data_IF_476019485173
#
_entry.id   IF_476019485173
#
_cell.length_a   1.000
_cell.length_b   1.000
_cell.length_c   1.000
_cell.angle_alpha   90.00
_cell.angle_beta   90.00
_cell.angle_gamma   90.00
#
_symmetry.space_group_name_H-M   'P 1'
#
loop_
_entity.id
_entity.type
_entity.pdbx_description
1 polymer ?
#
# COMPACT_ATOMS: atom_id res chain seq x y z
N UNK A 1 -9.04 26.14 -37.34
CA UNK A 1 -8.79 24.58 -37.37
C UNK A 1 -8.24 24.06 -36.07
N UNK A 2 -6.53 24.46 -35.55
CA UNK A 2 -6.57 23.89 -34.39
C UNK A 2 -7.15 24.49 -33.09
N UNK A 3 -8.09 25.13 -33.12
CA UNK A 3 -9.06 25.63 -31.92
C UNK A 3 -10.22 24.42 -32.07
N UNK A 4 -10.70 23.96 -33.28
CA UNK A 4 -11.57 22.70 -33.11
C UNK A 4 -10.93 21.17 -32.48
N UNK A 5 -9.55 21.35 -32.93
CA UNK A 5 -9.15 20.08 -32.78
C UNK A 5 -8.57 19.77 -31.01
N UNK A 6 -8.03 21.38 -30.79
CA UNK A 6 -7.91 20.91 -28.80
C UNK A 6 -9.09 21.05 -28.62
N UNK A 7 -9.96 21.34 -28.83
CA UNK A 7 -11.09 21.05 -28.51
C UNK A 7 -11.87 19.34 -28.34
N UNK A 8 -11.31 19.05 -29.38
CA UNK A 8 -11.79 17.46 -29.57
C UNK A 8 -10.94 16.50 -28.89
N UNK A 9 -9.80 16.84 -28.30
CA UNK A 9 -8.86 16.36 -27.84
C UNK A 9 -9.09 16.06 -26.58
N UNK A 10 -9.71 17.01 -25.94
CA UNK A 10 -10.79 16.97 -24.48
C UNK A 10 -12.38 16.37 -24.62
N UNK A 11 -12.19 16.26 -25.69
CA UNK A 11 -13.88 15.70 -25.62
C UNK A 11 -14.50 14.57 -26.48
N UNK A 12 -13.39 14.54 -27.46
CA UNK A 12 -14.04 13.00 -28.95
C UNK A 12 -12.70 12.76 -29.55
N UNK A 13 -11.86 11.88 -28.86
CA UNK A 13 -10.42 11.74 -28.87
C UNK A 13 -10.21 10.86 -30.28
N UNK A 14 -11.64 10.27 -31.16
CA UNK A 14 -11.76 9.37 -32.36
C UNK A 14 -12.11 10.63 -33.24
N UNK A 15 -12.53 12.04 -33.01
CA UNK A 15 -12.67 12.66 -34.18
C UNK A 15 -11.51 14.24 -33.96
N UNK A 16 -10.95 13.96 -32.91
CA UNK A 16 -9.40 14.67 -32.86
C UNK A 16 -8.40 13.59 -34.03
N UNK A 17 -8.35 12.58 -33.80
CA UNK A 17 -7.54 11.72 -34.60
C UNK A 17 -8.13 12.21 -36.71
N UNK A 18 -9.00 11.84 -36.73
CA UNK A 18 -10.06 12.48 -38.09
C UNK A 18 -8.97 14.05 -38.18
N UNK A 19 -9.60 14.75 -37.45
CA UNK A 19 -8.73 16.23 -37.46
C UNK A 19 -7.58 16.72 -37.73
N UNK A 20 -6.60 15.23 -37.08
CA UNK A 20 -5.17 15.81 -36.82
C UNK A 20 -4.66 15.02 -38.16
N UNK A 21 -5.27 13.93 -38.74
CA UNK A 21 -5.00 13.51 -40.23
C UNK A 21 -4.71 14.71 -41.58
N UNK A 22 -6.54 14.71 -41.46
CA UNK A 22 -6.61 15.78 -42.14
C UNK A 22 -5.96 17.42 -42.07
N UNK A 23 -5.35 17.39 -41.29
CA UNK A 23 -4.88 19.13 -41.01
C UNK A 23 -2.95 18.64 -41.66
N UNK A 24 -2.18 17.52 -41.59
CA UNK A 24 -1.29 16.93 -41.68
C UNK A 24 -1.22 16.66 -42.89
N UNK A 25 -2.09 15.58 -43.90
CA UNK A 25 -2.26 15.37 -45.27
C UNK A 25 -2.73 16.74 -46.09
N UNK A 26 -3.47 17.92 -45.72
CA UNK A 26 -4.02 18.76 -46.47
C UNK A 26 -2.77 20.10 -46.51
N UNK A 27 -1.55 20.04 -46.49
CA UNK A 27 -0.03 20.73 -46.38
C UNK A 27 0.31 22.15 -46.51
N UNK A 28 -1.03 22.65 -46.47
CA UNK A 28 -0.81 24.40 -45.75
C UNK A 28 -1.02 24.49 -44.68
N UNK A 29 -1.17 23.95 -43.42
CA UNK A 29 -1.59 24.38 -42.31
C UNK A 29 -0.51 23.93 -41.21
N UNK A 30 0.61 23.84 -41.52
CA UNK A 30 1.68 23.21 -40.46
C UNK A 30 1.93 21.98 -40.73
N UNK A 31 2.97 21.86 -40.11
CA UNK A 31 3.88 20.59 -39.89
C UNK A 31 3.24 19.93 -38.53
N UNK A 32 3.51 18.43 -38.84
CA UNK A 32 3.39 17.80 -37.25
C UNK A 32 2.96 18.60 -35.81
N UNK A 33 4.72 19.11 -35.71
CA UNK A 33 5.38 19.99 -34.63
C UNK A 33 4.39 21.04 -34.42
N UNK A 34 4.35 21.71 -35.61
CA UNK A 34 3.62 23.24 -35.10
C UNK A 34 2.40 22.96 -34.63
N UNK A 35 1.31 22.08 -35.17
CA UNK A 35 0.31 21.43 -35.07
C UNK A 35 0.00 21.43 -33.55
N UNK A 36 1.22 20.29 -33.36
CA UNK A 36 0.75 19.68 -31.98
C UNK A 36 1.33 20.70 -30.37
N UNK A 37 2.17 21.62 -31.15
CA UNK A 37 3.40 22.81 -30.11
C UNK A 37 1.75 23.74 -29.99
N UNK A 38 1.19 24.18 -31.21
CA UNK A 38 0.56 24.61 -30.78
C UNK A 38 -1.11 24.19 -30.07
N UNK A 39 -1.22 23.10 -29.80
CA UNK A 39 -2.52 22.27 -29.35
C UNK A 39 -1.60 22.05 -27.74
N UNK A 40 -0.47 21.62 -27.49
CA UNK A 40 0.25 21.71 -26.18
C UNK A 40 -0.26 22.75 -25.32
N UNK A 41 0.36 24.00 -25.85
CA UNK A 41 0.41 25.05 -25.47
C UNK A 41 -1.11 26.41 -25.07
N UNK A 42 -1.89 25.59 -25.90
CA UNK A 42 -3.03 26.35 -26.05
C UNK A 42 -3.79 25.28 -24.61
N UNK A 43 -3.80 23.98 -24.63
CA UNK A 43 -4.57 23.25 -23.43
C UNK A 43 -3.92 23.07 -22.12
N UNK A 44 -2.79 23.44 -21.98
CA UNK A 44 -1.68 23.36 -20.90
C UNK A 44 -1.52 24.85 -20.08
N UNK A 45 -1.69 25.76 -21.00
CA UNK A 45 -1.89 27.49 -20.70
C UNK A 45 -3.51 27.48 -19.43
N UNK A 46 -4.37 26.93 -19.97
CA UNK A 46 -5.65 26.77 -19.61
C UNK A 46 -5.41 25.81 -17.98
N UNK A 47 -5.41 24.47 -18.51
CA UNK A 47 -5.13 23.39 -17.10
C UNK A 47 -3.86 22.50 -17.34
N UNK A 48 -3.32 22.29 -16.47
CA UNK A 48 -2.25 21.23 -16.04
C UNK A 48 -3.03 19.55 -16.48
N UNK A 49 -3.93 19.34 -15.77
CA UNK A 49 -4.85 18.00 -16.06
C UNK A 49 -5.35 17.76 -17.31
N UNK A 50 -5.27 18.85 -18.59
CA UNK A 50 -5.24 18.48 -19.74
C UNK A 50 -3.99 18.12 -20.43
N UNK A 51 -2.71 17.49 -19.52
CA UNK A 51 -1.92 16.65 -20.04
C UNK A 51 -2.25 15.25 -20.39
N UNK A 52 -2.87 14.71 -19.54
CA UNK A 52 -4.05 13.22 -19.59
C UNK A 52 -4.20 13.39 -21.00
N UNK A 53 -5.44 14.43 -21.52
CA UNK A 53 -6.29 14.29 -22.72
C UNK A 53 -5.33 14.23 -23.49
N UNK A 54 -4.24 15.26 -24.06
CA UNK A 54 -2.78 14.93 -24.93
C UNK A 54 -2.40 13.86 -24.71
N UNK A 55 -1.90 13.43 -23.88
CA UNK A 55 -1.39 12.12 -23.49
C UNK A 55 -1.98 10.34 -24.20
N UNK A 56 -3.22 10.77 -23.77
CA UNK A 56 -4.27 9.94 -24.18
C UNK A 56 -4.49 9.95 -26.38
N UNK A 57 -4.54 10.74 -26.26
CA UNK A 57 -4.63 11.62 -28.18
C UNK A 57 -3.40 10.76 -28.73
N UNK A 58 -2.36 11.16 -27.84
CA UNK A 58 -0.92 10.93 -28.66
C UNK A 58 -0.91 9.09 -28.49
N UNK A 59 -1.37 8.58 -27.01
CA UNK A 59 -1.41 6.79 -27.33
C UNK A 59 -2.27 6.42 -28.50
N UNK A 60 -3.72 7.09 -28.51
CA UNK A 60 -4.43 6.25 -29.77
C UNK A 60 -3.91 6.39 -31.00
N UNK A 61 -3.36 8.01 -31.22
CA UNK A 61 -2.82 8.20 -32.53
C UNK A 61 -1.57 7.20 -33.17
N UNK A 62 -0.74 6.97 -32.00
CA UNK A 62 0.30 5.28 -32.15
C UNK A 62 -0.69 4.13 -32.36
N UNK A 63 -1.65 3.57 -31.94
CA UNK A 63 -2.64 3.12 -31.91
C UNK A 63 -3.24 2.56 -32.62
N UNK A 64 -3.84 3.97 -33.44
CA UNK A 64 -4.38 3.56 -34.96
C UNK A 64 -3.59 3.06 -35.88
N UNK A 65 -4.23 1.92 -36.07
CA UNK A 65 -3.33 1.07 -37.17
C UNK A 65 -3.07 1.36 -38.79
N UNK A 66 -2.65 2.94 -38.91
CA UNK A 66 -2.87 3.24 -40.33
C UNK A 66 -1.34 2.83 -41.44
N UNK A 67 -1.45 3.16 -42.32
CA UNK A 67 -0.34 2.28 -43.24
C UNK A 67 0.65 3.02 -43.27
N UNK A 68 0.84 4.05 -42.44
CA UNK A 68 1.79 4.67 -42.12
C UNK A 68 2.92 4.85 -40.75
N UNK A 69 3.51 3.71 -40.23
CA UNK A 69 3.85 2.87 -39.35
C UNK A 69 4.99 4.57 -38.84
N UNK A 70 5.80 4.60 -39.86
CA UNK A 70 7.04 5.51 -39.68
C UNK A 70 6.49 7.10 -38.99
N UNK A 71 4.93 7.76 -40.19
CA UNK A 71 4.86 8.93 -39.20
C UNK A 71 3.82 8.87 -38.13
N UNK A 72 3.59 7.85 -37.39
CA UNK A 72 2.67 7.54 -36.22
C UNK A 72 3.71 7.76 -34.96
N UNK A 73 5.28 6.94 -35.50
CA UNK A 73 6.17 6.73 -34.46
C UNK A 73 6.67 8.33 -34.31
N UNK A 74 6.62 8.90 -35.08
CA UNK A 74 7.78 10.34 -35.56
C UNK A 74 6.11 11.27 -35.08
N UNK A 75 4.96 11.55 -35.04
CA UNK A 75 4.44 12.08 -34.10
C UNK A 75 4.16 11.89 -33.20
N UNK A 76 3.98 10.46 -32.54
CA UNK A 76 4.40 10.59 -31.22
C UNK A 76 5.53 11.38 -30.84
N UNK A 77 6.82 10.69 -31.09
CA UNK A 77 7.97 11.44 -30.70
C UNK A 77 7.86 12.75 -30.46
N UNK A 78 7.73 13.38 -31.38
CA UNK A 78 7.55 14.87 -31.49
C UNK A 78 6.04 15.66 -30.25
N UNK A 79 5.79 14.61 -30.31
CA UNK A 79 4.11 15.22 -29.46
C UNK A 79 4.55 15.25 -27.68
N UNK A 80 5.51 13.80 -27.44
CA UNK A 80 6.53 13.89 -26.22
C UNK A 80 7.26 14.73 -26.17
N UNK A 81 8.45 15.04 -26.91
CA UNK A 81 9.11 16.15 -27.06
C UNK A 81 8.33 17.36 -26.97
N UNK A 82 7.15 17.81 -27.05
CA UNK A 82 6.51 19.25 -27.08
C UNK A 82 5.91 19.58 -25.58
N UNK A 83 5.53 18.07 -25.13
CA UNK A 83 4.76 17.81 -23.46
C UNK A 83 6.01 18.24 -22.62
N UNK A 84 7.00 17.63 -22.83
CA UNK A 84 8.33 17.68 -22.20
C UNK A 84 8.75 18.56 -22.09
N UNK A 85 8.77 19.78 -22.45
CA UNK A 85 9.29 21.16 -23.19
C UNK A 85 8.33 22.08 -22.43
N UNK A 86 7.03 21.78 -22.42
CA UNK A 86 6.67 22.32 -21.82
C UNK A 86 6.33 22.28 -20.14
N UNK A 87 6.56 20.93 -19.93
CA UNK A 87 6.40 20.80 -18.25
C UNK A 87 8.01 21.16 -17.57
N UNK A 88 9.40 21.09 -18.64
CA UNK A 88 10.07 21.15 -17.93
C UNK A 88 10.44 22.83 -17.76
N UNK A 89 9.86 23.41 -18.31
CA UNK A 89 9.29 25.37 -18.15
C UNK A 89 8.77 25.37 -17.04
N UNK A 90 7.99 24.57 -16.20
CA UNK A 90 7.11 25.11 -14.91
C UNK A 90 7.51 24.70 -13.62
N UNK A 91 7.64 25.12 -12.40
CA UNK A 91 8.11 25.21 -11.22
C UNK A 91 7.67 23.76 -10.81
N UNK A 92 8.62 23.20 -10.82
CA UNK A 92 9.01 21.76 -9.49
C UNK A 92 7.64 22.01 -8.04
N UNK A 93 6.32 20.52 -9.09
CA UNK A 93 5.15 20.57 -7.67
C UNK A 93 4.82 19.47 -8.31
N UNK A 94 3.97 18.44 -6.97
CA UNK A 94 4.05 16.59 -7.61
C UNK A 94 2.50 16.63 -8.26
N UNK A 95 2.11 17.58 -8.59
CA UNK A 95 1.04 17.66 -9.97
C UNK A 95 2.08 17.84 -11.54
N UNK A 96 3.33 18.56 -11.54
CA UNK A 96 3.76 18.30 -12.58
C UNK A 96 4.71 17.23 -12.78
N UNK A 97 5.27 16.66 -11.26
CA UNK A 97 5.80 15.22 -11.50
C UNK A 97 4.77 14.11 -12.10
N UNK A 98 3.37 14.18 -11.73
CA UNK A 98 2.78 13.04 -11.91
C UNK A 98 2.06 13.28 -13.39
N UNK A 99 2.21 14.34 -14.12
CA UNK A 99 2.32 14.50 -15.51
C UNK A 99 3.36 13.99 -16.60
N UNK A 100 4.84 14.44 -15.62
CA UNK A 100 6.25 14.14 -16.25
C UNK A 100 6.16 12.10 -16.06
N UNK A 101 5.34 11.57 -15.34
CA UNK A 101 4.92 10.30 -14.81
C UNK A 101 4.26 9.71 -16.36
N UNK A 102 3.41 10.41 -16.69
CA UNK A 102 2.31 9.90 -17.00
C UNK A 102 3.01 9.96 -18.97
N UNK A 103 3.76 10.95 -19.43
CA UNK A 103 5.16 10.78 -20.38
C UNK A 103 5.68 10.13 -20.09
N UNK A 104 6.62 9.16 -19.31
CA UNK A 104 7.16 8.03 -19.14
C UNK A 104 6.31 7.13 -19.17
N UNK A 105 5.25 6.44 -18.74
CA UNK A 105 4.33 5.57 -19.07
C UNK A 105 4.26 5.27 -20.28
N UNK A 106 3.94 6.48 -21.38
CA UNK A 106 3.73 6.70 -22.85
C UNK A 106 4.93 5.95 -23.25
N UNK A 107 6.04 6.41 -22.97
CA UNK A 107 7.58 6.01 -23.57
C UNK A 107 7.84 4.69 -22.95
N UNK A 108 7.46 4.34 -22.16
CA UNK A 108 7.86 2.28 -21.34
C UNK A 108 6.81 1.38 -22.58
N UNK A 109 5.42 2.57 -22.54
CA UNK A 109 4.57 1.32 -23.68
C UNK A 109 4.96 0.77 -24.73
N UNK A 110 5.71 1.88 -25.37
CA UNK A 110 5.83 1.93 -26.84
C UNK A 110 7.21 1.46 -26.61
N UNK A 111 8.42 1.79 -26.11
CA UNK A 111 9.77 1.32 -25.91
C UNK A 111 9.34 -0.90 -25.79
N UNK A 112 8.44 -0.69 -25.01
CA UNK A 112 7.84 -2.59 -24.62
C UNK A 112 7.76 -2.91 -25.94
N UNK A 113 7.17 -1.95 -26.73
CA UNK A 113 5.64 -2.46 -28.16
C UNK A 113 7.04 -2.72 -29.20
N UNK A 114 8.13 -3.24 -29.33
CA UNK A 114 9.39 -2.72 -29.85
C UNK A 114 9.28 -3.36 -31.63
N UNK A 115 8.65 -4.43 -31.34
CA UNK A 115 8.20 -5.00 -32.82
C UNK A 115 8.20 -3.69 -33.66
N UNK A 116 7.07 -2.64 -33.57
CA UNK A 116 6.89 -1.28 -34.66
C UNK A 116 8.02 -0.84 -34.72
N UNK A 117 9.46 -1.34 -34.26
CA UNK A 117 10.50 -0.11 -34.77
C UNK A 117 11.56 -1.37 -35.32
N UNK A 118 11.01 -2.34 -36.03
CA UNK A 118 11.77 -3.14 -36.52
C UNK A 118 12.73 -3.06 -37.55
N UNK A 119 12.09 -1.79 -38.40
CA UNK A 119 12.85 -0.98 -40.20
C UNK A 119 13.16 0.68 -39.36
N UNK A 120 13.21 0.81 -38.15
CA UNK A 120 13.30 2.11 -37.91
C UNK A 120 14.10 2.77 -36.50
N UNK A 121 15.35 2.07 -36.50
CA UNK A 121 16.57 2.57 -35.66
C UNK A 121 17.02 4.23 -35.34
N UNK A 122 16.85 4.57 -35.81
CA UNK A 122 16.81 6.42 -35.28
C UNK A 122 16.12 6.29 -34.59
N UNK A 123 14.65 6.36 -34.59
CA UNK A 123 13.07 6.33 -33.82
C UNK A 123 13.44 5.78 -32.54
N UNK A 124 14.01 4.20 -32.71
CA UNK A 124 14.49 3.48 -31.66
C UNK A 124 15.45 4.24 -30.53
N UNK A 125 16.36 4.70 -31.17
CA UNK A 125 17.40 5.11 -30.50
C UNK A 125 16.89 6.66 -29.79
N UNK A 126 15.93 7.27 -30.40
CA UNK A 126 15.62 8.39 -29.68
C UNK A 126 14.57 8.32 -28.40
N UNK A 127 13.60 6.85 -28.70
CA UNK A 127 12.94 6.13 -27.64
C UNK A 127 13.52 5.78 -26.15
N UNK A 128 14.46 4.81 -27.00
CA UNK A 128 15.76 4.96 -25.62
C UNK A 128 16.35 5.83 -24.89
N UNK A 129 16.45 7.10 -25.87
CA UNK A 129 17.86 8.32 -25.27
C UNK A 129 16.27 9.10 -24.18
N UNK A 130 15.20 9.26 -24.73
CA UNK A 130 13.92 9.64 -23.83
C UNK A 130 13.29 9.08 -22.62
N UNK A 131 13.36 7.74 -23.06
CA UNK A 131 13.44 6.81 -21.62
C UNK A 131 14.48 7.00 -20.61
N UNK A 132 15.61 6.54 -20.49
CA UNK A 132 16.92 7.51 -19.94
C UNK A 132 17.08 8.70 -19.17
N UNK A 133 16.58 9.74 -20.26
CA UNK A 133 16.43 11.20 -19.53
C UNK A 133 15.52 11.28 -18.62
N UNK A 134 14.16 10.61 -18.95
CA UNK A 134 13.15 10.43 -17.91
C UNK A 134 13.07 9.61 -16.58
N UNK A 135 14.17 8.87 -16.54
CA UNK A 135 14.38 7.89 -15.58
C UNK A 135 14.21 7.98 -14.27
N UNK A 136 14.38 9.50 -14.13
CA UNK A 136 14.71 10.06 -12.44
C UNK A 136 13.17 10.42 -12.18
N UNK A 137 11.88 10.19 -13.00
CA UNK A 137 10.99 10.52 -12.24
C UNK A 137 10.02 9.56 -11.94
N UNK A 138 10.44 8.24 -12.12
CA UNK A 138 10.02 6.56 -11.18
C UNK A 138 10.57 7.39 -9.48
N UNK A 139 11.83 7.66 -9.83
CA UNK A 139 12.45 7.58 -8.34
C UNK A 139 11.77 9.18 -7.66
N UNK A 140 11.34 10.28 -8.13
CA UNK A 140 10.92 11.54 -7.42
C UNK A 140 9.52 11.24 -7.41
N UNK A 141 8.90 10.32 -8.05
CA UNK A 141 7.38 10.08 -7.99
C UNK A 141 7.30 8.60 -6.40
N UNK A 142 8.25 7.65 -6.95
CA UNK A 142 8.32 6.75 -5.21
C UNK A 142 9.08 7.67 -4.45
N UNK A 143 10.03 8.55 -4.07
CA UNK A 143 9.94 9.45 -3.33
C UNK A 143 8.89 10.24 -2.39
N UNK A 144 7.99 10.95 -3.37
CA UNK A 144 6.97 11.98 -3.18
C UNK A 144 5.67 10.60 -2.69
N UNK A 145 5.61 9.42 -3.12
CA UNK A 145 4.86 8.86 -2.15
C UNK A 145 5.34 8.16 -0.89
N UNK A 146 6.39 8.18 -0.49
CA UNK A 146 6.95 8.03 0.42
C UNK A 146 7.11 8.47 2.00
N UNK A 147 6.48 10.21 1.51
CA UNK A 147 6.44 10.93 2.18
C UNK A 147 5.04 11.97 2.54
N UNK A 148 4.97 12.26 3.84
CA UNK A 148 4.01 13.73 3.95
C UNK A 148 3.29 13.68 2.67
N UNK A 149 2.10 13.85 2.20
CA UNK A 149 1.49 14.50 0.79
C UNK A 149 0.56 14.97 1.31
N UNK A 150 -0.56 16.16 1.11
CA UNK A 150 -1.64 16.86 1.27
C UNK A 150 -2.73 15.46 0.59
N UNK A 151 -4.13 15.45 1.14
CA UNK A 151 -4.62 14.53 0.24
C UNK A 151 -4.77 14.91 -0.94
N UNK A 152 -5.43 16.10 -1.06
CA UNK A 152 -5.71 17.03 -2.90
C UNK A 152 -3.89 16.08 -4.01
N UNK A 153 -3.06 16.09 -3.77
CA UNK A 153 -2.11 16.12 -4.40
C UNK A 153 -1.92 14.64 -4.60
N UNK A 154 -2.08 14.36 -3.38
CA UNK A 154 -2.27 12.26 -3.31
C UNK A 154 -3.47 11.85 -3.86
N UNK A 155 -4.55 12.44 -4.23
CA UNK A 155 -6.10 11.66 -4.87
C UNK A 155 -5.43 11.87 -6.49
N UNK A 156 -5.36 13.74 -6.36
CA UNK A 156 -4.80 14.12 -8.14
C UNK A 156 -3.58 13.47 -8.37
N UNK A 157 -2.40 12.55 -7.70
CA UNK A 157 -1.40 11.57 -8.19
C UNK A 157 -2.10 10.17 -8.41
N UNK A 158 -2.91 9.75 -7.57
CA UNK A 158 -3.40 8.29 -7.43
C UNK A 158 -4.60 8.20 -8.83
N UNK A 159 -5.12 9.40 -9.22
CA UNK A 159 -5.79 9.26 -10.31
C UNK A 159 -4.86 9.20 -11.33
N UNK A 160 -4.27 9.50 -11.67
CA UNK A 160 -3.12 9.35 -13.03
C UNK A 160 -2.95 7.76 -13.05
N UNK A 161 -3.27 6.98 -12.16
CA UNK A 161 -2.84 5.54 -11.93
C UNK A 161 -4.04 4.72 -12.71
N UNK A 162 -4.86 5.27 -12.99
CA UNK A 162 -5.60 4.58 -14.64
C UNK A 162 -5.13 5.00 -16.06
N UNK A 163 -4.20 5.53 -15.78
CA UNK A 163 -3.42 5.22 -17.03
C UNK A 163 -1.90 4.71 -17.33
N UNK A 164 -1.55 4.53 -16.30
CA UNK A 164 -0.23 3.82 -15.37
C UNK A 164 -0.34 2.12 -16.17
N UNK A 165 0.93 1.72 -16.74
CA UNK A 165 0.38 -0.01 -16.31
C UNK A 165 0.79 -0.36 -15.21
N UNK A 166 -0.07 -1.53 -14.72
CA UNK A 166 0.57 -2.20 -13.17
C UNK A 166 2.14 -2.79 -12.62
N UNK A 167 2.53 -3.02 -13.89
CA UNK A 167 4.21 -3.21 -14.22
C UNK A 167 4.88 -1.85 -13.38
N UNK A 168 4.53 -0.73 -13.89
CA UNK A 168 4.95 0.38 -13.53
C UNK A 168 4.76 0.93 -11.91
N UNK A 169 3.26 1.09 -11.69
CA UNK A 169 2.81 0.85 -10.06
C UNK A 169 3.93 -0.30 -9.25
N UNK A 170 3.57 -1.54 -9.83
CA UNK A 170 4.48 -2.43 -9.04
C UNK A 170 5.97 -1.90 -8.79
N UNK A 171 6.75 -1.38 -9.82
CA UNK A 171 8.12 -0.62 -9.56
C UNK A 171 7.69 0.83 -8.57
N UNK A 172 7.01 1.48 -8.60
CA UNK A 172 6.95 2.91 -8.17
C UNK A 172 6.45 2.31 -6.31
N UNK A 173 6.04 0.83 -5.90
CA UNK A 173 5.35 0.87 -4.75
C UNK A 173 6.80 0.28 -4.24
N UNK A 174 6.93 -0.39 -5.01
CA UNK A 174 8.95 -0.77 -4.75
C UNK A 174 9.26 -0.36 -4.40
N UNK A 175 10.19 0.91 -5.18
CA UNK A 175 10.93 1.94 -4.58
C UNK A 175 10.33 2.81 -3.76
N UNK A 176 9.10 2.96 -3.80
CA UNK A 176 8.90 4.01 -2.45
C UNK A 176 9.41 3.92 -1.24
N UNK A 177 8.50 2.29 -0.73
CA UNK A 177 8.81 1.51 -0.31
C UNK A 177 10.71 0.98 0.14
N UNK A 178 11.59 0.63 -0.83
CA UNK A 178 12.65 0.55 -0.71
C UNK A 178 13.70 1.00 0.46
N UNK A 179 13.17 2.82 0.33
CA UNK A 179 14.26 3.73 0.51
C UNK A 179 13.79 3.93 2.28
N UNK A 180 12.44 4.02 2.14
CA UNK A 180 11.69 4.60 3.61
C UNK A 180 11.52 3.64 4.20
N UNK A 181 11.31 2.85 5.14
CA UNK A 181 11.35 2.00 6.12
C UNK A 181 9.62 2.59 7.36
N UNK A 182 9.68 3.75 7.25
CA UNK A 182 8.88 4.82 7.56
C UNK A 182 8.05 5.08 6.89
N UNK A 183 8.03 5.12 5.21
CA UNK A 183 7.10 5.80 4.58
C UNK A 183 5.85 4.69 4.03
N UNK A 184 6.02 3.51 5.15
CA UNK A 184 5.05 2.48 4.86
C UNK A 184 3.58 3.20 5.17
N UNK A 185 3.34 3.86 6.09
CA UNK A 185 2.15 4.39 6.11
C UNK A 185 1.68 5.65 5.23
N UNK A 186 2.46 6.55 4.41
CA UNK A 186 2.67 7.32 3.34
C UNK A 186 2.45 6.38 2.04
N UNK A 187 2.77 5.15 1.52
CA UNK A 187 2.60 4.52 1.12
C UNK A 187 1.18 3.67 0.87
N UNK A 188 0.70 3.08 2.14
CA UNK A 188 -0.09 3.32 2.23
C UNK A 188 -1.59 3.75 2.19
N UNK A 189 -1.35 4.96 2.65
CA UNK A 189 -2.52 6.75 2.35
C UNK A 189 -2.45 6.41 0.74
N UNK A 190 -1.15 6.56 0.26
CA UNK A 190 -1.26 6.32 -1.32
C UNK A 190 -2.35 5.48 -2.10
N UNK A 191 -1.93 3.79 -1.79
CA UNK A 191 -2.73 2.83 -2.22
C UNK A 191 -4.07 3.36 -1.52
N UNK A 192 -4.76 3.44 -0.74
CA UNK A 192 -6.15 3.71 -0.60
C UNK A 192 -6.62 4.26 -1.57
N UNK A 193 -5.96 5.44 -2.25
CA UNK A 193 -6.55 6.83 -3.45
C UNK A 193 -6.21 6.28 -4.81
N UNK A 194 -6.01 5.00 -4.82
CA UNK A 194 -5.82 4.17 -6.27
C UNK A 194 -7.32 4.16 -6.45
N UNK A 195 -7.23 4.35 -8.05
CA UNK A 195 -8.60 4.45 -8.02
C UNK A 195 -9.59 2.60 -8.65
N UNK A 196 -8.73 1.84 -9.32
CA UNK A 196 -8.81 0.62 -9.25
C UNK A 196 -8.38 -0.32 -8.43
N UNK A 197 -9.32 -1.58 -7.59
CA UNK A 197 -9.42 -2.18 -6.43
C UNK A 197 -7.78 -3.62 -7.07
N UNK A 198 -8.11 -3.69 -8.04
CA UNK A 198 -6.80 -4.59 -8.76
C UNK A 198 -5.64 -3.95 -8.82
N UNK A 199 -5.01 -2.30 -9.06
CA UNK A 199 -4.16 -1.54 -8.18
C UNK A 199 -3.68 -1.84 -6.44
N UNK A 200 -4.69 -1.59 -5.97
CA UNK A 200 -4.24 -1.72 -4.54
C UNK A 200 -3.61 -3.37 -3.81
N UNK A 201 -4.73 -4.24 -4.56
CA UNK A 201 -4.02 -5.30 -4.46
C UNK A 201 -3.17 -5.83 -4.98
N UNK A 202 -2.68 -5.26 -5.82
CA UNK A 202 -1.18 -5.42 -6.59
C UNK A 202 -0.09 -4.61 -5.59
N UNK A 203 -0.60 -3.62 -5.46
CA UNK A 203 0.39 -2.71 -4.42
C UNK A 203 0.68 -3.13 -2.99
N UNK A 204 -0.32 -4.47 -2.43
CA UNK A 204 -0.49 -4.48 -1.31
C UNK A 204 0.61 -6.06 -1.05
N UNK A 205 0.70 -6.73 -2.66
CA UNK A 205 1.05 -7.86 -3.20
C UNK A 205 2.90 -7.44 -2.60
N UNK A 206 3.28 -6.42 -3.23
CA UNK A 206 4.43 -5.75 -3.42
C UNK A 206 5.42 -5.25 -2.27
N UNK A 207 4.34 -4.83 -1.26
CA UNK A 207 4.61 -4.30 0.17
C UNK A 207 4.72 -5.73 0.97
N UNK A 208 4.08 -6.68 1.11
CA UNK A 208 4.19 -8.20 1.09
C UNK A 208 5.44 -8.56 1.08
N UNK A 209 6.16 -8.49 -0.17
CA UNK A 209 7.10 -9.25 -0.92
C UNK A 209 8.32 -8.71 -0.41
N UNK A 210 8.43 -7.41 0.02
CA UNK A 210 9.11 -6.06 0.05
C UNK A 210 9.88 -6.49 1.39
N UNK A 211 8.29 -6.49 2.40
CA UNK A 211 8.44 -7.14 3.72
C UNK A 211 9.18 -8.36 3.94
N UNK A 212 8.86 -9.54 3.80
CA UNK A 212 9.42 -10.94 3.71
C UNK A 212 10.55 -11.02 3.65
N UNK A 213 11.37 -10.21 2.63
CA UNK A 213 13.17 -9.65 2.41
C UNK A 213 13.56 -9.08 3.19
N UNK A 214 13.35 -8.54 4.41
CA UNK A 214 13.90 -8.29 5.59
C UNK A 214 12.68 -7.69 6.78
N UNK A 215 13.37 -8.70 7.59
CA UNK A 215 12.41 -8.91 8.87
C UNK A 215 12.31 -7.63 9.95
N UNK A 216 13.36 -6.94 9.65
CA UNK A 216 12.95 -5.39 10.37
C UNK A 216 11.69 -5.00 10.01
N UNK A 217 11.20 -4.84 8.16
CA UNK A 217 10.37 -4.20 7.78
C UNK A 217 9.05 -4.97 8.20
N UNK A 218 9.17 -6.02 8.28
CA UNK A 218 8.05 -7.19 8.54
C UNK A 218 7.54 -7.29 10.13
N UNK A 219 8.73 -6.81 10.88
CA UNK A 219 8.69 -6.97 12.20
C UNK A 219 7.14 -5.27 12.80
N UNK A 220 7.60 -4.56 12.21
CA UNK A 220 6.93 -2.97 12.41
C UNK A 220 5.85 -2.55 11.41
N UNK A 221 5.78 -3.01 10.05
CA UNK A 221 5.02 -3.01 8.93
C UNK A 221 3.94 -3.96 9.17
N UNK A 222 3.86 -5.35 9.39
CA UNK A 222 2.95 -6.35 8.83
C UNK A 222 1.47 -6.16 9.81
N UNK A 223 1.02 -5.41 10.68
CA UNK A 223 -0.16 -4.93 10.95
C UNK A 223 -0.87 -3.89 10.30
N UNK A 224 -0.17 -2.83 9.93
CA UNK A 224 -0.29 -2.16 8.94
C UNK A 224 -0.87 -2.16 7.75
N UNK A 225 0.39 -3.46 7.33
CA UNK A 225 0.00 -4.05 5.63
C UNK A 225 -1.61 -4.80 6.17
N UNK A 226 -1.32 -5.53 7.16
CA UNK A 226 -2.81 -6.71 7.09
C UNK A 226 -4.44 -5.36 7.40
N UNK A 227 -3.96 -4.33 7.92
CA UNK A 227 -5.35 -3.51 8.18
C UNK A 227 -5.73 -2.58 6.62
N UNK A 228 -4.52 -2.70 5.89
CA UNK A 228 -4.89 -2.14 4.46
C UNK A 228 -5.79 -3.08 3.59
N UNK A 229 -5.00 -4.49 3.80
CA UNK A 229 -5.60 -5.21 3.65
C UNK A 229 -6.83 -5.85 3.66
N UNK A 230 -7.45 -5.94 5.07
CA UNK A 230 -8.35 -5.49 5.54
C UNK A 230 -9.52 -4.87 5.18
N UNK A 231 -9.16 -3.47 4.78
CA UNK A 231 -9.82 -2.41 4.50
C UNK A 231 -9.93 -2.87 2.82
N UNK A 232 -9.04 -3.22 1.85
CA UNK A 232 -9.24 -3.97 0.54
C UNK A 232 -10.36 -4.89 0.30
N UNK A 233 -10.60 -5.45 1.55
CA UNK A 233 -11.58 -6.61 1.14
C UNK A 233 -12.37 -6.85 1.88
N UNK A 234 -13.02 -5.17 2.03
CA UNK A 234 -14.24 -4.45 2.50
C UNK A 234 -15.11 -3.92 1.21
N UNK A 235 -14.12 -3.65 0.32
CA UNK A 235 -15.09 -2.95 -0.80
C UNK A 235 -15.97 -3.37 -1.12
N UNK A 236 -16.84 -3.02 -2.23
CA UNK A 236 -18.02 -3.56 -2.79
C UNK A 236 -17.56 -4.94 -3.64
N UNK A 237 -16.68 -4.08 -4.76
CA UNK A 237 -16.16 -4.42 -5.89
C UNK A 237 -15.17 -5.63 -5.79
N UNK A 238 -14.77 -5.70 -4.40
CA UNK A 238 -13.73 -6.75 -4.18
C UNK A 238 -13.73 -8.37 -4.31
N UNK A 239 -15.46 -8.72 -4.65
CA UNK A 239 -15.78 -9.83 -4.91
C UNK A 239 -15.64 -10.22 -6.74
N UNK A 240 -15.49 -9.00 -7.25
CA UNK A 240 -15.22 -8.87 -8.91
C UNK A 240 -13.72 -8.48 -9.31
N UNK A 241 -13.14 -8.14 -8.34
CA UNK A 241 -11.56 -7.69 -8.47
C UNK A 241 -10.99 -9.26 -9.36
N UNK A 242 -10.17 -8.77 -10.57
CA UNK A 242 -9.40 -9.65 -11.19
C UNK A 242 -8.05 -10.57 -10.38
N UNK A 243 -7.84 -9.93 -9.26
CA UNK A 243 -6.43 -10.51 -8.32
C UNK A 243 -7.63 -10.79 -6.92
N UNK A 244 -8.92 -10.83 -6.93
CA UNK A 244 -9.54 -11.68 -6.02
C UNK A 244 -8.96 -12.68 -5.04
N UNK A 245 -8.49 -13.68 -5.88
CA UNK A 245 -7.93 -15.31 -5.26
C UNK A 245 -6.47 -14.71 -5.02
N UNK A 246 -5.63 -13.87 -5.31
CA UNK A 246 -4.17 -13.41 -4.82
C UNK A 246 -4.21 -12.78 -3.51
N UNK A 247 -5.18 -11.74 -3.62
CA UNK A 247 -5.47 -11.12 -1.99
C UNK A 247 -5.89 -12.43 -0.82
N UNK A 248 -6.72 -12.96 -1.37
CA UNK A 248 -6.80 -14.30 -0.25
C UNK A 248 -5.97 -15.18 0.15
N UNK A 249 -5.10 -15.33 -1.27
CA UNK A 249 -3.41 -15.99 -0.54
C UNK A 249 -2.82 -15.57 0.02
N UNK A 250 -2.79 -14.19 -0.03
CA UNK A 250 -1.90 -13.40 0.60
C UNK A 250 -2.25 -13.00 2.14
N UNK A 251 -3.39 -12.80 2.33
CA UNK A 251 -4.05 -12.39 3.51
C UNK A 251 -3.52 -14.16 4.23
N UNK A 252 -3.46 -15.42 3.81
CA UNK A 252 -3.63 -16.36 4.70
C UNK A 252 -1.73 -16.83 4.93
N UNK A 253 -1.00 -15.34 3.70
CA UNK A 253 0.69 -15.84 4.40
C UNK A 253 1.16 -15.23 5.08
N UNK A 254 0.06 -13.64 5.71
CA UNK A 254 -0.12 -13.15 7.05
C UNK A 254 0.70 -14.36 8.06
N UNK A 255 1.52 -13.76 9.10
CA UNK A 255 1.67 -14.26 10.46
C UNK A 255 0.64 -14.82 11.08
N UNK A 256 -0.03 -15.93 11.86
CA UNK A 256 -0.83 -16.21 12.23
C UNK A 256 -1.90 -15.30 13.62
N UNK A 257 -0.85 -14.55 14.29
CA UNK A 257 -0.99 -13.66 15.42
C UNK A 257 -1.62 -11.98 14.90
N UNK A 258 -1.06 -11.90 13.64
CA UNK A 258 -1.42 -10.79 12.62
C UNK A 258 -2.63 -11.20 12.18
N UNK A 259 -2.90 -12.32 11.52
CA UNK A 259 -4.36 -13.15 10.95
C UNK A 259 -5.28 -12.73 12.20
N UNK A 260 -5.11 -13.30 13.39
CA UNK A 260 -5.83 -13.25 14.53
C UNK A 260 -6.18 -11.60 15.14
N UNK A 261 -5.21 -10.72 15.36
CA UNK A 261 -5.40 -9.28 15.51
C UNK A 261 -6.22 -8.67 14.77
N UNK A 262 -6.19 -9.05 13.49
CA UNK A 262 -6.74 -7.89 12.55
C UNK A 262 -8.69 -8.50 11.76
N UNK A 263 -8.27 -9.94 12.22
CA UNK A 263 -9.59 -10.54 11.76
C UNK A 263 -10.30 -11.46 12.58
N UNK A 264 -10.22 -11.90 14.27
CA UNK A 264 -10.60 -12.51 14.82
C UNK A 264 -10.80 -12.06 16.46
N UNK A 265 -10.20 -13.14 16.99
CA UNK A 265 -9.80 -12.71 18.42
C UNK A 265 -8.80 -13.14 18.90
N UNK A 266 -7.67 -12.94 20.26
CA UNK A 266 -6.65 -13.63 20.71
C UNK A 266 -6.68 -13.69 22.31
N UNK A 267 -6.38 -14.49 22.18
CA UNK A 267 -6.11 -15.04 23.54
C UNK A 267 -4.88 -14.58 24.33
N UNK A 268 -4.85 -13.85 25.51
CA UNK A 268 -3.29 -13.48 26.12
C UNK A 268 -2.84 -14.02 26.87
N UNK A 269 -2.35 -14.63 26.91
CA UNK A 269 -1.51 -16.22 28.20
C UNK A 269 -0.20 -15.76 28.33
N UNK A 270 -0.14 -15.97 29.64
CA UNK A 270 0.88 -16.10 30.71
C UNK A 270 0.81 -16.07 32.04
N UNK A 271 2.18 -17.47 31.92
CA UNK A 271 2.24 -18.07 33.42
C UNK A 271 2.63 -16.76 34.66
N UNK A 272 2.92 -15.86 34.50
CA UNK A 272 3.57 -14.32 35.50
C UNK A 272 3.05 -13.07 35.13
N UNK A 273 1.75 -13.21 34.70
CA UNK A 273 1.52 -11.27 34.31
C UNK A 273 0.73 -11.14 35.49
N UNK A 274 0.21 -12.07 36.48
CA UNK A 274 -0.43 -11.89 37.43
C UNK A 274 0.36 -10.87 38.97
N UNK A 275 0.58 -10.17 38.95
CA UNK A 275 0.06 -9.29 40.35
C UNK A 275 -0.18 -10.40 40.94
N UNK A 276 0.10 -10.59 41.96
CA UNK A 276 -0.27 -11.72 43.42
C UNK A 276 -1.72 -11.18 43.90
N UNK A 277 -2.34 -12.66 43.89
CA UNK A 277 -3.83 -11.91 44.42
C UNK A 277 -3.91 -12.02 45.76
N UNK A 278 -4.72 -11.55 46.36
CA UNK A 278 -5.94 -10.97 45.84
C UNK A 278 -6.55 -9.60 46.85
N UNK A 279 -6.27 -8.24 45.42
CA UNK A 279 -7.45 -6.98 46.26
C UNK A 279 -7.96 -6.29 44.93
N UNK A 280 -9.01 -6.11 44.98
CA UNK A 280 -9.40 -5.30 44.01
C UNK A 280 -9.15 -3.58 44.59
N UNK A 281 -8.04 -3.50 43.98
CA UNK A 281 -7.68 -2.17 44.95
C UNK A 281 -8.26 -1.07 43.57
N UNK A 282 -8.79 -0.09 44.17
CA UNK A 282 -9.23 1.27 43.60
C UNK A 282 -8.53 1.84 43.31
N UNK A 283 -7.69 1.86 42.43
CA UNK A 283 -6.53 2.99 42.46
C UNK A 283 -7.41 4.64 41.89
N UNK A 284 -7.29 5.09 42.52
CA UNK A 284 -7.67 6.54 42.86
C UNK A 284 -9.41 6.56 42.72
N UNK A 285 -9.58 7.60 41.88
CA UNK A 285 -11.61 7.09 41.53
C UNK A 285 -11.87 5.57 40.89
N UNK A 286 -10.62 4.95 39.93
CA UNK A 286 -10.97 4.24 38.94
C UNK A 286 -11.37 2.96 39.36
N UNK A 287 -12.54 2.12 38.72
CA UNK A 287 -12.79 0.39 39.54
C UNK A 287 -11.29 -0.46 38.61
N UNK A 288 -10.35 -0.67 39.19
CA UNK A 288 -9.29 -1.31 38.49
C UNK A 288 -9.78 -2.70 38.61
N UNK A 289 -10.15 -3.94 37.64
CA UNK A 289 -9.70 -4.96 37.91
C UNK A 289 -8.55 -5.94 37.67
N UNK A 290 -8.02 -6.66 38.18
CA UNK A 290 -6.72 -7.16 37.66
C UNK A 290 -6.88 -8.10 36.37
N UNK A 291 -5.36 -8.24 35.71
CA UNK A 291 -5.38 -8.91 34.99
C UNK A 291 -5.16 -10.06 35.69
N UNK A 292 -6.11 -11.24 35.91
CA UNK A 292 -5.84 -12.24 36.97
C UNK A 292 -5.65 -13.80 35.85
N UNK A 293 -4.85 -14.19 36.12
CA UNK A 293 -4.49 -15.65 34.84
C UNK A 293 -6.29 -16.47 34.62
N UNK A 294 -6.99 -16.65 35.02
CA UNK A 294 -8.27 -17.17 35.16
C UNK A 294 -9.07 -16.59 34.05
N UNK A 295 -8.83 -15.31 33.88
CA UNK A 295 -9.92 -14.30 32.76
C UNK A 295 -8.81 -13.80 31.57
N UNK A 296 -7.47 -14.26 31.51
CA UNK A 296 -6.48 -13.75 30.41
C UNK A 296 -5.81 -15.21 30.05
N UNK A 297 -5.67 -15.96 30.92
CA UNK A 297 -5.41 -17.63 30.09
C UNK A 297 -6.54 -18.85 29.89
N UNK A 298 -7.55 -18.85 30.21
CA UNK A 298 -8.83 -19.55 30.24
C UNK A 298 -9.18 -19.72 28.79
N UNK A 299 -9.77 -20.85 28.62
CA UNK A 299 -10.33 -21.07 27.08
C UNK A 299 -11.31 -20.12 26.41
N UNK A 300 -11.97 -19.24 27.58
CA UNK A 300 -13.34 -18.68 27.77
C UNK A 300 -12.55 -17.26 27.49
N UNK A 301 -11.95 -16.45 27.46
CA UNK A 301 -10.76 -15.32 27.57
C UNK A 301 -10.74 -15.02 26.03
N UNK A 302 -11.38 -14.00 25.28
CA UNK A 302 -11.18 -13.76 23.96
C UNK A 302 -10.78 -11.85 24.39
N UNK A 303 -9.98 -11.90 23.70
CA UNK A 303 -9.35 -10.23 23.43
C UNK A 303 -9.93 -9.75 21.75
N UNK A 304 -10.40 -8.86 21.41
CA UNK A 304 -10.64 -8.09 20.38
C UNK A 304 -9.42 -6.56 20.40
N UNK A 305 -8.49 -6.69 20.01
CA UNK A 305 -7.72 -5.69 19.33
C UNK A 305 -8.93 -4.84 18.10
N UNK A 306 -8.74 -3.46 19.09
CA UNK A 306 -9.65 -2.17 18.26
C UNK A 306 -9.03 -1.12 17.63
N UNK A 307 -8.37 -1.50 16.48
CA UNK A 307 -7.22 -0.26 15.70
C UNK A 307 -7.45 1.07 15.87
N UNK A 308 -6.96 1.60 15.06
CA UNK A 308 -7.12 3.11 14.39
C UNK A 308 -7.11 2.82 12.70
N UNK A 309 -7.54 3.86 12.10
CA UNK A 309 -7.81 3.70 10.72
C UNK A 309 -6.56 3.36 9.75
N UNK A 310 -5.34 3.18 10.48
CA UNK A 310 -3.70 2.96 10.18
C UNK A 310 -3.19 1.61 10.05
N UNK A 311 -3.96 0.81 11.40
CA UNK A 311 -3.34 -0.41 11.85
C UNK A 311 -2.03 -0.45 11.99
N UNK A 312 -1.58 0.33 12.72
CA UNK A 312 -0.79 0.89 14.04
C UNK A 312 -0.24 0.89 15.49
N UNK A 313 -1.73 1.14 15.64
CA UNK A 313 -1.92 0.96 17.56
C UNK A 313 -3.32 0.30 17.44
N UNK A 314 -3.87 -0.58 18.87
CA UNK A 314 -5.06 -1.34 19.21
C UNK A 314 -5.22 -1.05 20.68
N UNK A 315 -6.15 -0.92 20.85
CA UNK A 315 -6.75 -0.75 22.31
C UNK A 315 -7.05 -2.19 22.08
N UNK A 316 -7.16 -2.73 23.37
CA UNK A 316 -7.40 -4.41 23.80
C UNK A 316 -8.30 -4.43 24.66
N UNK A 317 -9.41 -5.00 24.26
CA UNK A 317 -10.85 -5.20 24.93
C UNK A 317 -11.12 -6.32 25.39
N UNK A 318 -11.19 -6.75 26.26
CA UNK A 318 -11.44 -8.05 27.02
C UNK A 318 -13.09 -8.12 26.28
N UNK A 319 -13.35 -9.11 25.88
CA UNK A 319 -14.54 -9.35 24.96
C UNK A 319 -15.56 -10.15 26.53
N UNK A 320 -15.40 -10.79 27.21
CA UNK A 320 -16.26 -11.38 28.44
C UNK A 320 -16.49 -10.02 29.01
N UNK A 321 -15.73 -9.37 30.04
CA UNK A 321 -16.20 -8.12 30.56
C UNK A 321 -16.31 -6.97 30.03
N UNK A 322 -15.86 -6.62 28.35
CA UNK A 322 -15.98 -5.20 27.87
C UNK A 322 -15.21 -4.70 28.66
N UNK A 323 -14.15 -4.74 29.21
CA UNK A 323 -13.47 -3.82 29.61
C UNK A 323 -11.57 -3.80 28.61
N UNK A 324 -10.86 -2.29 29.06
CA UNK A 324 -9.92 -2.80 28.20
C UNK A 324 -9.05 -2.47 29.18
N UNK A 325 -7.73 -3.47 28.46
CA UNK A 325 -6.39 -3.19 28.85
C UNK A 325 -5.61 -2.51 28.68
N UNK A 326 -5.06 -1.88 30.45
CA UNK A 326 -4.06 -1.01 30.98
C UNK A 326 -3.46 -1.20 31.05
N UNK A 327 -2.35 -0.31 31.42
CA UNK A 327 -0.92 -0.54 32.35
C UNK A 327 -0.87 0.89 33.48
N UNK A 328 -1.13 0.18 34.90
CA UNK A 328 -1.24 0.99 35.92
C UNK A 328 -0.39 0.74 36.79
N UNK A 329 0.88 1.99 37.27
CA UNK A 329 2.32 1.54 38.05
C UNK A 329 2.70 0.06 37.95
N UNK A 330 2.75 -0.52 36.76
CA UNK A 330 3.78 -0.83 36.22
C UNK A 330 2.54 -2.33 36.38
N UNK A 331 1.46 -2.25 36.76
CA UNK A 331 0.11 -3.63 37.03
C UNK A 331 -0.49 -3.72 35.66
N UNK A 332 -0.76 -4.66 34.81
CA UNK A 332 -1.53 -4.47 34.21
C UNK A 332 -2.87 -4.96 34.28
N UNK A 333 -3.96 -4.21 33.99
CA UNK A 333 -5.55 -4.17 34.43
C UNK A 333 -6.41 -4.12 33.61
N UNK A 334 -7.84 -4.86 34.11
CA UNK A 334 -8.86 -3.99 32.90
C UNK A 334 -9.53 -3.12 33.61
N UNK A 335 -10.07 -1.84 32.96
CA UNK A 335 -10.72 -0.91 33.12
C UNK A 335 -11.83 -0.76 32.39
N UNK A 336 -12.91 0.22 33.00
CA UNK A 336 -13.73 1.35 32.13
C UNK A 336 -12.98 2.54 31.57
N UNK A 337 -12.25 2.39 30.66
CA UNK A 337 -11.01 4.07 30.44
C UNK A 337 -12.06 4.54 28.61
N UNK A 338 -11.98 5.64 29.07
CA UNK A 338 -12.20 6.53 27.86
C UNK A 338 -10.91 8.01 28.17
N UNK A 339 -10.20 7.74 26.36
CA UNK A 339 -9.91 7.28 25.73
C UNK A 339 -9.46 5.88 26.43
N UNK A 340 -8.99 4.83 25.71
CA UNK A 340 -8.64 3.30 26.14
C UNK A 340 -7.16 3.23 25.73
N UNK A 341 -6.27 2.83 26.89
CA UNK A 341 -4.24 3.02 26.50
C UNK A 341 -4.57 2.09 25.02
N UNK A 342 -3.55 3.09 24.26
CA UNK A 342 -3.06 2.71 22.88
C UNK A 342 -1.55 1.38 22.88
N UNK A 343 -1.78 0.46 22.17
CA UNK A 343 -0.65 -0.97 22.16
C UNK A 343 -0.36 -0.85 20.58
N UNK A 344 1.03 -1.22 20.88
CA UNK A 344 1.64 -1.40 19.05
C UNK A 344 2.15 -2.87 19.66
N UNK A 345 2.33 -3.55 18.23
CA UNK A 345 2.18 -4.95 18.49
C UNK A 345 3.29 -5.25 16.91
N UNK A 346 4.86 -5.54 17.65
CA UNK A 346 6.05 -5.99 16.63
C UNK A 346 5.67 -7.47 16.23
N UNK A 347 6.32 -7.89 15.11
CA UNK A 347 6.12 -8.93 14.73
C UNK A 347 7.86 -9.68 14.86
N UNK A 348 8.24 -11.08 16.10
CA UNK A 348 10.10 -11.21 16.12
C UNK A 348 9.83 -12.70 15.34
N UNK A 349 10.37 -12.48 14.07
CA UNK A 349 10.60 -14.17 13.38
C UNK A 349 11.98 -14.58 13.47
N UNK A 350 12.37 -15.51 14.01
CA UNK A 350 13.25 -16.50 14.44
C UNK A 350 13.47 -17.97 13.94
N UNK A 351 13.83 -18.01 12.35
CA UNK A 351 14.11 -18.96 11.69
C UNK A 351 11.98 -19.63 11.25
N UNK A 352 12.03 -20.45 11.70
CA UNK A 352 10.12 -21.08 11.48
C UNK A 352 9.49 -20.12 12.71
N UNK A 353 10.25 -20.08 13.68
CA UNK A 353 9.11 -19.53 14.69
C UNK A 353 8.94 -18.11 14.26
N UNK A 354 7.42 -17.48 14.82
CA UNK A 354 7.13 -16.27 15.31
C UNK A 354 6.74 -16.01 16.60
N UNK A 355 7.25 -14.92 17.31
CA UNK A 355 7.18 -14.42 18.30
C UNK A 355 6.17 -12.75 18.03
N UNK A 356 5.71 -12.34 18.68
CA UNK A 356 4.82 -11.05 19.22
C UNK A 356 5.59 -10.29 20.69
N UNK A 357 5.93 -8.90 20.61
CA UNK A 357 6.23 -7.70 21.42
C UNK A 357 5.18 -6.82 21.71
N UNK A 358 4.07 -7.11 22.63
CA UNK A 358 3.08 -5.92 22.87
C UNK A 358 3.46 -4.93 23.68
N UNK A 359 3.43 -3.49 22.90
CA UNK A 359 3.76 -2.76 23.65
C UNK A 359 2.60 -1.32 24.35
N UNK A 360 2.56 -1.26 25.67
CA UNK A 360 1.92 0.16 25.44
C UNK A 360 2.63 1.59 25.02
N UNK A 361 2.17 2.09 24.31
CA UNK A 361 2.46 3.46 23.91
C UNK A 361 2.79 4.43 25.13
N UNK A 362 1.68 4.66 26.05
CA UNK A 362 1.92 5.74 27.10
C UNK A 362 3.29 5.31 27.93
N UNK A 363 3.06 4.34 28.11
CA UNK A 363 4.17 3.66 29.35
C UNK A 363 5.51 2.92 28.83
N UNK A 364 5.68 2.63 27.66
CA UNK A 364 6.55 1.84 27.31
C UNK A 364 6.66 0.65 27.73
N UNK A 365 6.03 -0.18 28.57
CA UNK A 365 6.08 -1.22 29.33
C UNK A 365 5.21 -2.21 28.20
N UNK A 366 5.91 -3.66 28.10
CA UNK A 366 5.59 -4.60 27.18
C UNK A 366 4.91 -5.48 27.72
N UNK A 367 4.08 -6.36 27.27
CA UNK A 367 3.77 -7.47 28.11
C UNK A 367 4.67 -8.45 27.03
N UNK A 368 5.50 -8.82 28.72
CA UNK A 368 6.83 -9.86 28.53
C UNK A 368 7.00 -10.91 29.79
N UNK A 369 7.33 -11.56 29.73
CA UNK A 369 7.99 -11.92 30.99
C UNK A 369 9.53 -11.58 30.43
N UNK A 370 10.58 -11.73 30.97
CA UNK A 370 12.23 -11.43 30.59
C UNK A 370 12.49 -12.93 29.69
N UNK A 371 11.79 -12.54 28.58
CA UNK A 371 12.00 -13.79 27.11
C UNK A 371 10.89 -13.63 26.79
N UNK A 372 11.00 -14.12 25.61
CA UNK A 372 9.69 -13.60 24.13
C UNK A 372 8.43 -14.27 24.27
N UNK A 373 7.70 -13.32 23.45
CA UNK A 373 5.64 -14.07 23.77
C UNK A 373 5.28 -14.85 22.30
N UNK A 374 5.31 -15.68 22.44
CA UNK A 374 4.31 -16.43 21.44
C UNK A 374 2.57 -16.32 21.43
N UNK A 375 1.74 -15.53 20.24
CA UNK A 375 1.04 -15.91 20.61
C UNK A 375 0.34 -17.19 19.99
N UNK A 376 -0.37 -17.40 20.74
CA UNK A 376 -1.59 -19.05 20.94
C UNK A 376 -3.00 -18.88 20.48
N UNK A 377 -3.38 -20.25 20.26
CA UNK A 377 -4.60 -20.54 19.65
C UNK A 377 -5.34 -21.84 20.08
N UNK A 378 -6.83 -21.99 19.89
CA UNK A 378 -7.02 -23.26 20.30
C UNK A 378 -8.29 -24.16 19.19
N UNK A 379 -7.56 -25.36 19.13
CA UNK A 379 -8.32 -26.61 18.31
C UNK A 379 -7.71 -28.20 18.84
N UNK A 380 -8.82 -28.94 18.64
CA UNK A 380 -8.28 -30.62 18.43
C UNK A 380 -8.96 -31.28 17.75
N UNK A 381 -8.08 -31.52 16.41
CA UNK A 381 -8.51 -32.57 15.55
C UNK A 381 -7.68 -32.51 14.78
N UNK A 382 -7.33 -34.20 14.36
CA UNK A 382 -5.71 -34.14 13.15
C UNK A 382 -5.96 -33.82 11.64
N UNK A 383 -5.37 -33.24 10.85
CA UNK A 383 -5.10 -33.40 9.42
C UNK A 383 -5.92 -31.87 8.35
N UNK A 384 -4.62 -31.29 8.59
CA UNK A 384 -4.30 -30.60 7.32
C UNK A 384 -5.32 -29.23 6.68
N UNK A 385 -4.59 -28.54 6.08
CA UNK A 385 -5.06 -27.17 5.17
C UNK A 385 -6.13 -26.01 5.55
N UNK A 386 -5.11 -25.00 5.85
CA UNK A 386 -5.86 -23.82 5.68
C UNK A 386 -7.41 -23.75 4.07
N UNK A 387 -7.89 -23.89 4.23
CA UNK A 387 -9.43 -23.95 2.96
C UNK A 387 -10.40 -22.60 3.61
N UNK A 388 -10.64 -22.17 2.76
CA UNK A 388 -11.50 -20.80 3.02
C UNK A 388 -12.74 -21.12 2.77
N UNK A 389 -13.33 -21.47 4.28
CA UNK A 389 -15.11 -21.97 4.09
C UNK A 389 -15.54 -20.90 4.78
N UNK A 390 -16.64 -19.95 3.67
CA UNK A 390 -16.90 -19.15 4.75
C UNK A 390 -17.72 -19.50 6.40
N UNK A 391 -17.44 -18.00 7.09
CA UNK A 391 -18.06 -17.69 8.27
C UNK A 391 -18.61 -18.72 9.18
N UNK A 392 -17.44 -18.67 9.85
CA UNK A 392 -17.55 -19.76 11.53
C UNK A 392 -15.69 -19.45 11.92
N UNK A 393 -15.74 -19.51 12.98
CA UNK A 393 -14.48 -19.11 13.31
C UNK A 393 -13.51 -20.84 14.32
N UNK A 394 -12.46 -20.51 14.52
CA UNK A 394 -11.55 -22.25 15.31
C UNK A 394 -10.21 -21.15 15.01
N UNK A 395 -9.19 -23.09 15.30
CA UNK A 395 -7.65 -22.40 15.42
C UNK A 395 -6.75 -22.54 16.62
N UNK A 396 -5.77 -23.63 16.28
CA UNK A 396 -4.87 -23.72 17.84
C UNK A 396 -3.52 -23.36 17.82
N UNK A 397 -2.50 -23.02 18.66
CA UNK A 397 -1.70 -24.12 19.63
C UNK A 397 -1.11 -23.62 20.96
N UNK A 398 -1.08 -24.58 21.92
CA UNK A 398 -0.28 -24.53 23.21
C UNK A 398 0.69 -25.50 23.08
N UNK A 399 2.09 -25.31 23.65
CA UNK A 399 3.55 -25.79 24.35
C UNK A 399 4.31 -24.69 24.70
N UNK A 400 5.23 -25.18 25.72
CA UNK A 400 6.71 -25.13 25.66
C UNK A 400 7.07 -25.36 26.79
N UNK A 401 8.18 -26.21 27.22
CA UNK A 401 8.80 -27.11 27.88
C UNK A 401 10.11 -25.91 29.10
N UNK A 402 9.97 -26.83 30.21
CA UNK A 402 10.41 -26.24 32.23
C UNK A 402 11.97 -26.50 31.89
N UNK A 403 12.86 -25.57 31.16
CA UNK A 403 14.27 -25.74 32.14
C UNK A 403 14.61 -24.61 33.25
N UNK A 404 14.68 -25.66 34.21
CA UNK A 404 15.42 -24.56 35.48
C UNK A 404 16.86 -24.66 35.42
N UNK A 405 17.34 -23.73 35.46
CA UNK A 405 18.42 -23.37 36.13
C UNK A 405 18.37 -23.53 37.99
N UNK A 406 19.29 -24.41 38.25
CA UNK A 406 18.88 -24.31 40.19
C UNK A 406 19.31 -23.04 40.44
N UNK A 407 18.91 -22.94 41.54
CA UNK A 407 18.94 -21.82 42.29
C UNK A 407 20.35 -22.46 43.02
N UNK A 408 21.17 -22.01 43.40
CA UNK A 408 22.69 -22.30 44.38
C UNK A 408 21.95 -21.86 46.17
N UNK A 409 21.84 -23.00 46.58
CA UNK A 409 22.13 -23.04 47.80
C UNK A 409 23.28 -22.39 48.69
N UNK A 410 22.86 -20.98 49.16
CA UNK A 410 23.16 -20.17 49.70
C UNK A 410 23.14 -21.10 51.42
N UNK A 411 24.09 -21.88 51.68
CA UNK A 411 24.15 -22.25 53.18
C UNK A 411 24.34 -21.04 53.86
N UNK A 412 24.28 -20.97 55.50
CA UNK A 412 24.31 -20.41 56.08
C UNK A 412 25.51 -19.78 56.50
#
# INVERSE_FOLDING_TARGET
MVDTLARNVLLDVEQALTLFEELTQNGNDGTPRGILSAVVHKLCEEELGHVLEIVRFLRRYYQAKTEHTEHRVQTLLVGIEELLRYLDALVPCIPKTGCTLLVYSLVDEVFSSGADFLDLEESLQRVVNLKHSLEYVVRDVASAIAQPMSDDDRHNLAALFEQISSELLKRLVDEAYADCSEGLLHVCDFVEHLPCIDHQIIACQVLYRRMNMDTGRLRVGVTVLAHRIRKVMRYTDFARAKHVGEMRKLKLKLPEGVYAITWGYVNIAGAQFMAPKPKSERIGELKCKPAGWIETCSKAAKHEFQTDDRGTSFAIKNTHTGLFLTDVDGAFCYVETTPPDRWTVEVIKRGEDVWYKITNRRTGNSLVPAGEVRVGIDDQCDGFNLVDFNERSLVVVQKFELQRKKAACNMQ
#
